data_IF_713440194395
#
_entry.id   IF_713440194395
#
_cell.length_a   1.000
_cell.length_b   1.000
_cell.length_c   1.000
_cell.angle_alpha   90.00
_cell.angle_beta   90.00
_cell.angle_gamma   90.00
#
_symmetry.space_group_name_H-M   'P 1'
#
loop_
_entity.id
_entity.type
_entity.pdbx_description
1 polymer ?
#
# COMPACT_ATOMS: atom_id res chain seq x y z
N UNK A 1 -21.95 -7.48 13.93
CA UNK A 1 -22.39 -5.94 12.77
C UNK A 1 -21.64 -5.09 12.64
N UNK A 2 -21.28 -4.40 13.58
CA UNK A 2 -20.69 -2.78 13.28
C UNK A 2 -19.57 -3.00 12.82
N UNK A 3 -18.71 -3.64 13.12
CA UNK A 3 -17.62 -3.81 13.12
C UNK A 3 -16.69 -4.10 11.45
N UNK A 4 -17.63 -4.92 11.09
CA UNK A 4 -17.84 -5.72 9.80
C UNK A 4 -18.26 -4.41 8.45
N UNK A 5 -18.95 -3.49 8.86
CA UNK A 5 -19.29 -2.61 8.07
C UNK A 5 -18.62 -1.02 8.56
N UNK A 6 -17.63 -0.72 9.70
CA UNK A 6 -16.48 -0.14 9.83
C UNK A 6 -15.73 -0.07 8.95
N UNK A 7 -15.42 -1.70 8.85
CA UNK A 7 -14.12 -2.33 7.76
C UNK A 7 -14.49 -2.36 6.91
N UNK A 8 -15.62 -2.21 5.95
CA UNK A 8 -16.13 -2.09 4.62
C UNK A 8 -15.99 -0.63 3.95
N UNK A 9 -16.40 0.09 5.37
CA UNK A 9 -16.30 1.79 5.02
C UNK A 9 -14.77 1.98 5.08
N UNK A 10 -14.21 1.74 5.56
CA UNK A 10 -12.75 1.84 5.89
C UNK A 10 -12.13 1.64 4.50
N UNK A 11 -12.03 0.54 3.76
CA UNK A 11 -11.28 -0.42 2.74
C UNK A 11 -12.29 0.08 1.52
N UNK A 12 -13.33 0.57 1.36
CA UNK A 12 -14.00 0.37 -0.04
C UNK A 12 -14.89 2.02 -0.04
N UNK A 13 -15.25 2.09 1.08
CA UNK A 13 -16.08 3.94 1.00
C UNK A 13 -14.94 5.04 1.35
N UNK A 14 -14.04 4.85 2.07
CA UNK A 14 -13.10 5.59 2.05
C UNK A 14 -12.42 6.21 0.40
N UNK A 15 -11.37 5.32 0.41
CA UNK A 15 -10.48 4.98 -1.22
C UNK A 15 -11.82 5.94 -2.63
N UNK A 16 -13.37 5.31 -2.27
CA UNK A 16 -13.74 6.02 -3.62
C UNK A 16 -14.06 7.11 -3.22
N UNK A 17 -14.04 7.46 -1.77
CA UNK A 17 -14.39 9.19 -1.72
C UNK A 17 -13.51 9.88 -2.36
N UNK A 18 -12.40 9.20 -1.59
CA UNK A 18 -11.18 9.80 -2.64
C UNK A 18 -10.85 9.67 -4.04
N UNK A 19 -10.87 8.83 -4.30
CA UNK A 19 -11.36 9.37 -6.06
C UNK A 19 -12.12 10.32 -6.73
N UNK A 20 -13.40 10.04 -5.99
CA UNK A 20 -14.73 11.47 -6.21
C UNK A 20 -13.98 12.79 -6.01
N UNK A 21 -13.22 13.32 -4.97
CA UNK A 21 -12.58 14.02 -4.28
C UNK A 21 -11.67 14.65 -5.56
N UNK A 22 -10.84 13.57 -5.82
CA UNK A 22 -9.76 14.10 -6.71
C UNK A 22 -10.29 14.02 -8.20
N UNK A 23 -11.67 13.27 -8.62
CA UNK A 23 -11.85 14.06 -9.75
C UNK A 23 -12.80 15.40 -10.23
N UNK A 24 -13.21 15.64 -8.97
CA UNK A 24 -13.78 16.97 -8.51
C UNK A 24 -12.64 17.61 -8.59
N UNK A 25 -11.70 18.09 -8.26
CA UNK A 25 -10.67 19.05 -8.37
C UNK A 25 -9.96 19.60 -9.77
N UNK A 26 -10.23 19.02 -10.85
CA UNK A 26 -10.21 19.23 -12.05
C UNK A 26 -8.47 19.60 -12.69
N UNK A 27 -7.56 18.69 -11.61
CA UNK A 27 -6.39 18.59 -12.07
C UNK A 27 -5.77 18.70 -13.93
N UNK A 28 -4.54 18.30 -13.76
CA UNK A 28 -4.23 17.82 -15.00
C UNK A 28 -4.00 16.46 -14.77
N UNK A 29 -3.89 16.04 -16.02
CA UNK A 29 -4.61 14.43 -16.16
C UNK A 29 -3.72 13.37 -15.47
N UNK A 30 -1.99 13.99 -15.90
CA UNK A 30 -1.08 13.35 -15.27
C UNK A 30 -0.68 13.48 -13.85
N UNK A 31 -1.38 14.49 -13.36
CA UNK A 31 -1.30 14.68 -11.65
C UNK A 31 -2.73 13.86 -10.86
N UNK A 32 -3.13 13.98 -11.66
CA UNK A 32 -4.91 13.01 -11.26
C UNK A 32 -4.39 11.28 -11.54
N UNK A 33 -3.94 10.73 -12.32
CA UNK A 33 -3.21 9.63 -12.80
C UNK A 33 -2.75 9.78 -11.18
N UNK A 34 -1.24 10.44 -11.31
CA UNK A 34 -0.42 9.79 -10.36
C UNK A 34 -1.21 9.77 -8.66
N UNK A 35 -2.41 10.63 -8.51
CA UNK A 35 -2.90 10.73 -6.98
C UNK A 35 -4.00 9.01 -7.33
N UNK A 36 -4.29 8.86 -8.09
CA UNK A 36 -5.44 7.98 -8.38
C UNK A 36 -4.46 6.68 -7.63
N UNK A 37 -3.42 6.75 -8.68
CA UNK A 37 -2.30 5.50 -8.41
C UNK A 37 -2.59 5.43 -6.83
N UNK A 38 -1.77 6.92 -6.45
CA UNK A 38 -1.36 6.41 -4.96
C UNK A 38 -2.71 6.32 -4.12
N UNK A 39 -3.55 6.39 -3.93
CA UNK A 39 -4.94 6.23 -3.17
C UNK A 39 -5.36 4.42 -3.58
N UNK A 40 -5.01 4.05 -4.80
CA UNK A 40 -5.47 2.94 -4.91
C UNK A 40 -3.91 2.21 -4.05
N UNK A 41 -2.92 2.25 -4.29
CA UNK A 41 -1.42 1.62 -3.75
C UNK A 41 -1.77 1.93 -1.98
N UNK A 42 -1.84 2.83 -1.92
CA UNK A 42 -1.67 3.15 0.18
C UNK A 42 -2.32 2.08 0.73
N UNK A 43 -3.24 1.32 0.34
CA UNK A 43 -3.27 0.36 1.27
C UNK A 43 -2.84 -0.96 1.68
N UNK A 44 -2.03 -1.41 0.30
CA UNK A 44 -1.12 -2.51 0.19
C UNK A 44 0.35 -1.90 1.21
N UNK A 45 0.93 -0.43 1.08
CA UNK A 45 2.40 -0.09 1.05
C UNK A 45 2.94 -1.51 2.46
N UNK A 46 1.85 -1.63 3.64
CA UNK A 46 2.13 -2.22 4.90
C UNK A 46 2.66 -3.55 4.24
N UNK A 47 1.59 -4.38 3.77
CA UNK A 47 1.98 -5.48 3.25
C UNK A 47 3.23 -5.64 2.29
N UNK A 48 3.76 -4.83 1.48
CA UNK A 48 4.66 -4.43 0.84
C UNK A 48 5.67 -4.71 1.53
N UNK A 49 5.72 -3.82 2.45
CA UNK A 49 7.24 -3.57 3.27
C UNK A 49 7.38 -4.85 4.00
N UNK A 50 6.28 -5.26 4.94
CA UNK A 50 6.36 -6.48 5.38
C UNK A 50 6.91 -7.52 4.55
N UNK A 51 6.57 -7.61 3.39
CA UNK A 51 7.27 -8.82 2.74
C UNK A 51 8.70 -8.68 1.73
N UNK A 52 9.20 -7.60 1.61
CA UNK A 52 10.45 -7.08 1.52
C UNK A 52 11.48 -6.94 2.60
N UNK A 53 10.80 -6.85 4.44
CA UNK A 53 11.81 -7.04 5.43
C UNK A 53 11.85 -8.75 5.54
N UNK A 54 10.76 -8.98 5.34
CA UNK A 54 10.92 -10.79 5.87
C UNK A 54 11.77 -11.80 4.52
N UNK A 55 11.16 -10.82 3.23
CA UNK A 55 12.77 -11.65 1.83
C UNK A 55 14.18 -10.98 2.67
N UNK A 56 14.79 -10.25 2.91
CA UNK A 56 15.71 -9.45 3.10
C UNK A 56 16.21 -10.40 4.45
N UNK A 57 15.57 -10.24 5.52
CA UNK A 57 15.99 -11.91 6.50
C UNK A 57 16.26 -12.73 6.28
N UNK A 58 15.41 -13.40 5.73
CA UNK A 58 15.53 -14.76 4.87
C UNK A 58 16.90 -14.95 4.29
N UNK A 59 17.47 -13.65 3.16
CA UNK A 59 18.41 -13.79 2.81
C UNK A 59 20.15 -13.59 3.30
N UNK A 60 19.78 -12.83 4.97
CA UNK A 60 20.69 -12.51 5.65
C UNK A 60 20.92 -14.25 6.43
N UNK A 61 19.95 -14.70 6.65
CA UNK A 61 20.06 -15.79 7.97
C UNK A 61 20.35 -17.27 6.70
N UNK A 62 20.28 -16.66 5.60
CA UNK A 62 20.94 -18.26 4.91
C UNK A 62 22.11 -17.80 4.17
N UNK A 63 23.12 -16.59 4.42
CA UNK A 63 24.75 -16.52 4.21
C UNK A 63 25.27 -17.45 5.37
N UNK A 64 25.93 -18.47 4.44
CA UNK A 64 26.80 -19.66 5.13
C UNK A 64 27.78 -18.45 6.06
N UNK A 65 28.02 -18.22 6.93
CA UNK A 65 29.14 -17.68 7.94
C UNK A 65 30.39 -18.43 7.03
N UNK A 66 30.85 -17.24 6.11
CA UNK A 66 32.11 -17.96 5.31
C UNK A 66 33.44 -17.83 6.07
N UNK A 67 33.41 -19.31 6.79
CA UNK A 67 34.67 -19.63 7.52
C UNK A 67 36.02 -18.46 7.80
N UNK A 68 35.62 -18.16 9.13
CA UNK A 68 37.13 -17.37 9.31
C UNK A 68 38.28 -18.53 9.59
N UNK A 69 39.27 -18.92 8.61
CA UNK A 69 40.28 -19.63 8.67
C UNK A 69 41.70 -18.61 8.67
#
# INVERSE_FOLDING_TARGET
>A
MGLSIIIAFLFIGLPLAAIIALLMDKRPGAETATWALAIVAAPFLGAAVYLIWRIVEKRQSSRPTADIG
#
